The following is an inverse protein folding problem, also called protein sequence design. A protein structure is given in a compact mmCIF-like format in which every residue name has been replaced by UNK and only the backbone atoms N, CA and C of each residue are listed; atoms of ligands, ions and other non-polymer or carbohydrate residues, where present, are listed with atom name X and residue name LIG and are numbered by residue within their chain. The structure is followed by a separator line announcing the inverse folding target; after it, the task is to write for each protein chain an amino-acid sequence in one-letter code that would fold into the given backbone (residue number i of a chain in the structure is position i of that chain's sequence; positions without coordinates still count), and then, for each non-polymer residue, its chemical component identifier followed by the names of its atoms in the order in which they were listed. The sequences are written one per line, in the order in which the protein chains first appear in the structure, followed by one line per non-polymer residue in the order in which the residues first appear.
data_IF_250264319291
#
_entry.id   IF_250264319291
#
_cell.length_a   1.000
_cell.length_b   1.000
_cell.length_c   1.000
_cell.angle_alpha   90.00
_cell.angle_beta   90.00
_cell.angle_gamma   90.00
#
_symmetry.space_group_name_H-M   'P 1'
#
loop_
_entity.id
_entity.type
_entity.pdbx_description
1 polymer ?
#
# COMPACT_ATOMS: atom_id res chain seq x y z
N UNK A 1 -2.05 17.13 -2.86
CA UNK A 1 -1.79 15.72 -4.21
C UNK A 1 -1.26 14.61 -3.39
N UNK A 2 -1.74 13.43 -3.78
CA UNK A 2 -1.37 12.33 -3.43
C UNK A 2 0.13 12.13 -4.06
N UNK A 3 0.80 11.20 -3.74
CA UNK A 3 2.21 10.98 -4.08
C UNK A 3 2.36 9.30 -3.54
N UNK A 4 2.34 8.32 -4.81
CA UNK A 4 1.95 7.00 -4.94
C UNK A 4 3.23 6.86 -5.96
N UNK A 5 4.01 7.27 -5.88
CA UNK A 5 5.19 7.16 -6.55
C UNK A 5 6.45 5.50 -5.94
N UNK A 6 6.96 4.78 -5.78
CA UNK A 6 8.09 4.20 -5.10
C UNK A 6 8.71 3.96 -3.84
N UNK A 7 9.11 5.35 -4.70
CA UNK A 7 10.32 6.06 -3.91
C UNK A 7 9.61 6.41 -2.11
N UNK A 8 8.62 7.47 -2.60
CA UNK A 8 7.65 8.19 -1.53
C UNK A 8 7.13 6.97 -0.80
N UNK A 9 6.81 5.56 -1.10
CA UNK A 9 5.80 4.71 -0.45
C UNK A 9 7.42 4.11 0.53
N UNK A 10 8.16 3.55 -0.01
CA UNK A 10 8.91 3.36 0.38
C UNK A 10 9.40 4.29 1.51
N UNK A 11 10.15 5.22 1.54
CA UNK A 11 10.53 6.71 2.80
C UNK A 11 9.51 6.40 3.75
N UNK A 12 8.29 6.12 3.32
CA UNK A 12 7.09 6.58 3.92
C UNK A 12 6.51 5.65 4.95
N UNK A 13 7.24 4.14 4.31
CA UNK A 13 7.12 2.91 5.46
C UNK A 13 8.16 3.30 6.74
N UNK A 14 9.42 3.27 5.88
CA UNK A 14 10.50 3.82 7.20
C UNK A 14 10.34 4.58 7.94
N UNK A 15 10.03 6.15 7.72
CA UNK A 15 9.18 6.57 8.50
C UNK A 15 8.08 6.02 9.59
N UNK A 16 7.46 5.75 9.23
CA UNK A 16 6.41 4.74 10.09
C UNK A 16 7.05 3.88 10.75
N UNK A 17 7.80 3.08 11.25
CA UNK A 17 8.52 2.38 11.57
C UNK A 17 9.71 2.61 12.39
N UNK A 18 10.43 4.37 12.40
CA UNK A 18 11.10 4.89 12.94
C UNK A 18 9.83 5.59 14.19
N UNK A 19 8.73 6.08 13.73
CA UNK A 19 8.02 7.14 14.80
C UNK A 19 7.12 5.91 15.40
N UNK A 20 6.94 4.65 15.58
CA UNK A 20 6.14 3.90 16.26
C UNK A 20 7.02 2.78 17.33
N UNK A 21 8.17 2.65 17.08
CA UNK A 21 9.51 1.86 17.59
C UNK A 21 9.34 0.56 17.31
N UNK A 22 8.99 -0.01 16.40
CA UNK A 22 8.97 -1.21 15.64
C UNK A 22 9.81 -1.45 14.57
N UNK A 23 10.59 -2.35 14.12
CA UNK A 23 10.94 -3.36 12.77
C UNK A 23 9.71 -3.54 11.56
N UNK A 24 8.83 -3.61 12.12
CA UNK A 24 7.70 -4.58 11.02
C UNK A 24 6.59 -4.01 11.30
N UNK A 25 5.59 -3.93 10.12
CA UNK A 25 4.07 -3.40 10.36
C UNK A 25 3.52 -4.68 9.39
N UNK A 26 2.33 -4.91 10.53
CA UNK A 26 1.66 -5.88 9.78
C UNK A 26 0.92 -5.71 8.62
N UNK A 27 0.21 -4.02 8.57
CA UNK A 27 -0.63 -4.19 7.41
C UNK A 27 -0.05 -2.84 6.79
N UNK A 28 0.16 -2.33 5.47
CA UNK A 28 0.33 -1.20 5.23
C UNK A 28 -0.68 -0.72 3.60
N UNK A 29 -1.52 0.57 4.16
CA UNK A 29 -2.29 0.70 3.14
C UNK A 29 -2.03 2.04 2.52
N UNK A 30 -2.08 1.85 0.30
CA UNK A 30 -2.60 3.05 -0.16
C UNK A 30 -3.98 3.88 0.29
N UNK A 31 -3.70 5.12 1.18
CA UNK A 31 -4.74 5.66 2.12
C UNK A 31 -5.51 6.36 1.17
N UNK A 32 -5.59 6.55 -0.55
CA UNK A 32 -6.51 7.28 -1.42
C UNK A 32 -5.94 6.64 -2.72
N UNK A 33 -7.05 6.25 -3.10
CA UNK A 33 -7.15 6.57 -4.85
C UNK A 33 -5.92 7.73 -5.50
N UNK A 34 -4.94 7.44 -6.04
CA UNK A 34 -4.88 9.05 -6.83
C UNK A 34 -4.54 8.77 -8.38
N UNK A 35 -5.13 9.84 -9.15
CA UNK A 35 -5.84 9.46 -10.86
C UNK A 35 -3.99 9.52 -11.35
N UNK A 36 -3.10 9.91 -10.68
CA UNK A 36 -1.58 9.84 -11.02
C UNK A 36 -0.91 8.76 -10.65
N UNK A 37 -1.35 6.80 -10.29
CA UNK A 37 -0.99 5.92 -9.78
C UNK A 37 -0.62 5.43 -10.84
N UNK A 38 0.72 5.05 -10.90
CA UNK A 38 1.15 3.73 -11.17
C UNK A 38 1.61 2.76 -10.87
N UNK A 39 0.34 2.00 -10.68
CA UNK A 39 0.56 0.33 -10.37
C UNK A 39 1.36 -0.06 -10.24
N UNK A 40 2.14 -0.27 -11.51
CA UNK A 40 3.80 -1.26 -11.24
C UNK A 40 4.73 -0.85 -10.30
N UNK A 41 4.81 1.09 -9.71
CA UNK A 41 5.53 1.22 -9.27
C UNK A 41 5.12 0.79 -7.44
N UNK A 42 3.31 1.06 -7.41
CA UNK A 42 3.11 0.48 -6.20
C UNK A 42 3.84 -1.01 -5.81
N UNK A 43 3.21 -2.00 -7.19
CA UNK A 43 3.63 -3.15 -7.01
C UNK A 43 5.27 -3.07 -6.81
N UNK A 44 6.39 -2.74 -6.85
CA UNK A 44 7.61 -2.69 -6.46
C UNK A 44 7.88 -2.23 -5.57
N UNK A 45 7.28 -1.59 -5.03
CA UNK A 45 7.81 -0.53 -3.63
C UNK A 45 6.74 -2.21 -2.67
N UNK A 46 5.63 -2.59 -2.90
CA UNK A 46 5.39 -3.96 -1.71
C UNK A 46 6.31 -4.57 -2.05
N UNK A 47 6.42 -5.23 -3.12
CA UNK A 47 7.17 -6.51 -2.91
C UNK A 47 8.53 -6.28 -2.64
N UNK A 48 8.85 -5.10 -2.26
CA UNK A 48 10.52 -4.42 -1.74
C UNK A 48 10.27 -4.37 0.10
N UNK A 49 9.16 -4.37 0.17
CA UNK A 49 8.70 -4.10 1.94
C UNK A 49 8.59 -5.54 2.18
N UNK A 50 7.52 -6.45 1.69
CA UNK A 50 7.41 -7.65 2.02
C UNK A 50 9.14 -8.15 1.96
N UNK A 51 9.63 -8.43 1.01
CA UNK A 51 11.10 -9.24 0.61
C UNK A 51 11.93 -9.10 2.00
N UNK A 52 11.50 -7.54 2.42
CA UNK A 52 12.53 -7.16 3.02
C UNK A 52 11.78 -7.30 4.84
N UNK A 53 10.85 -8.13 4.90
CA UNK A 53 10.15 -8.36 5.90
C UNK A 53 9.73 -7.32 6.82
N UNK A 54 9.79 -6.15 6.02
CA UNK A 54 9.18 -4.78 7.06
C UNK A 54 7.69 -4.53 6.88
N UNK A 55 7.02 -5.21 6.06
CA UNK A 55 5.74 -5.32 6.16
C UNK A 55 5.03 -6.83 5.65
N UNK A 56 3.87 -7.61 6.55
CA UNK A 56 3.67 -8.24 6.11
C UNK A 56 2.11 -8.40 5.30
N UNK A 57 1.78 -7.48 5.19
CA UNK A 57 0.30 -7.86 4.40
C UNK A 57 0.09 -6.52 3.90
N UNK A 58 -0.30 -6.21 2.74
CA UNK A 58 -1.28 -5.06 1.93
C UNK A 58 -2.37 -4.86 1.51
N UNK A 59 -2.71 -3.77 1.73
CA UNK A 59 -4.34 -2.87 1.07
C UNK A 59 -4.48 -1.90 0.54
N UNK A 60 -5.52 -1.62 0.30
CA UNK A 60 -5.94 0.05 0.07
C UNK A 60 -7.08 0.47 0.89
N UNK A 61 -7.19 1.67 0.69
CA UNK A 61 -8.11 2.41 1.39
C UNK A 61 -8.80 3.20 0.45
N UNK A 62 -10.34 3.31 0.66
CA UNK A 62 -11.20 3.86 -0.59
C UNK A 62 -11.31 3.95 -2.26
N UNK A 63 -10.24 2.82 -2.80
CA UNK A 63 -10.54 2.32 -4.00
C UNK A 63 -11.92 1.60 -4.14
N UNK A 64 -12.05 2.07 -5.42
CA UNK A 64 -13.31 1.73 -6.37
C UNK A 64 -12.85 0.18 -6.85
N UNK A 65 -13.71 -0.94 -7.28
CA UNK A 65 -13.52 -1.95 -7.58
C UNK A 65 -12.56 -2.04 -8.62
N UNK A 66 -12.48 -1.23 -9.55
CA UNK A 66 -11.17 -1.42 -10.67
C UNK A 66 -10.48 -0.77 -10.56
N UNK A 67 -9.83 0.31 -9.97
CA UNK A 67 -8.71 0.60 -9.16
C UNK A 67 -8.00 -0.52 -8.10
N UNK A 68 -9.32 -1.27 -7.45
CA UNK A 68 -8.55 -2.42 -6.74
C UNK A 68 -7.87 -3.73 -7.46
N UNK A 69 -8.72 -4.05 -8.69
CA UNK A 69 -8.24 -5.33 -9.38
C UNK A 69 -7.11 -4.23 -10.11
N UNK A 70 -7.14 -3.29 -10.59
CA UNK A 70 -5.84 -3.62 -11.66
C UNK A 70 -4.80 -2.85 -10.03
N UNK A 71 -4.28 -2.77 -9.42
CA UNK A 71 -3.34 -3.21 -8.29
C UNK A 71 -3.08 -4.16 -7.87
N UNK A 72 -4.16 -5.14 -7.91
CA UNK A 72 -4.46 -6.34 -7.33
C UNK A 72 -3.55 -7.13 -8.42
N UNK A 73 -3.80 -6.59 -10.07
CA UNK A 73 -3.45 -7.75 -10.87
C UNK A 73 -1.59 -7.48 -10.94
N UNK A 74 -1.40 -6.61 -10.67
CA UNK A 74 0.54 -6.60 -10.42
C UNK A 74 0.98 -7.14 -9.21
N UNK A 75 0.00 -7.81 -8.30
CA UNK A 75 0.40 -8.30 -7.01
C UNK A 75 1.01 -10.03 -7.07
N UNK A 76 1.67 -10.94 -6.45
CA UNK A 76 1.51 -11.92 -6.57
C UNK A 76 1.23 -12.78 -5.16
N UNK A 77 0.96 -11.41 -4.23
CA UNK A 77 -0.12 -11.78 -3.07
C UNK A 77 -1.18 -10.96 -3.37
N UNK A 78 -2.18 -11.60 -1.96
CA UNK A 78 -3.64 -11.08 -2.16
C UNK A 78 -3.56 -9.41 -1.16
N UNK A 79 -4.23 -8.54 -2.46
CA UNK A 79 -4.35 -6.98 -0.86
C UNK A 79 -5.30 -7.88 -0.27
N UNK A 80 -5.74 -7.23 1.20
CA UNK A 80 -6.38 -8.20 2.36
C UNK A 80 -7.07 -7.35 2.73
N UNK A 81 -7.43 -6.25 2.11
CA UNK A 81 -8.56 -5.03 2.63
C UNK A 81 -8.52 -4.05 1.85
N UNK A 82 -9.70 -3.49 1.80
CA UNK A 82 -10.32 -2.10 1.09
C UNK A 82 -10.94 -1.83 2.45
N UNK A 83 -9.84 -0.61 2.82
CA UNK A 83 -10.61 0.16 4.20
C UNK A 83 -11.79 1.46 3.35
N UNK A 84 -13.15 1.06 3.68
CA UNK A 84 -14.27 2.03 3.15
C UNK A 84 -14.89 2.52 4.68
N UNK A 85 -15.37 3.95 4.33
CA UNK A 85 -16.69 4.55 4.98
C UNK A 85 -17.52 3.64 5.10
N UNK A 86 -18.16 3.33 6.03
CA UNK A 86 -19.34 2.40 6.27
C UNK A 86 -20.04 2.93 7.83
N UNK A 87 -21.51 3.84 7.45
CA UNK A 87 -22.35 4.02 8.41
C UNK A 87 -23.74 4.15 7.69
N UNK A 88 -24.89 3.79 8.99
CA UNK A 88 -26.23 3.58 8.92
C UNK A 88 -26.96 4.81 8.05
#
# INVERSE_FOLDING_TARGET
HYITDKRHILQSAENSLRHIHTDRLDLLLIHRPDPLMEADEVAEAFMALHHSGKVLHFGVSNFTPSQFSLLQSRLPFSLVTNQLEISP
#
